data_IF_286048867607
#
_entry.id   IF_286048867607
#
_cell.length_a   1.000
_cell.length_b   1.000
_cell.length_c   1.000
_cell.angle_alpha   90.00
_cell.angle_beta   90.00
_cell.angle_gamma   90.00
#
_symmetry.space_group_name_H-M   'P 1'
#
loop_
_entity.id
_entity.type
_entity.pdbx_description
1 polymer ?
#
# COMPACT_ATOMS: atom_id res chain seq x y z
N UNK A 1 29.16 29.55 29.33
CA UNK A 1 29.13 28.38 28.64
C UNK A 1 27.69 27.71 29.10
N UNK A 2 27.71 27.75 30.09
CA UNK A 2 26.08 26.72 30.67
C UNK A 2 25.17 27.09 30.30
N UNK A 3 25.66 28.32 30.81
CA UNK A 3 23.67 29.39 30.25
C UNK A 3 23.29 29.03 28.77
N UNK A 4 24.16 28.75 28.13
CA UNK A 4 24.12 28.58 26.49
C UNK A 4 23.60 27.26 25.88
N UNK A 5 23.86 26.12 26.99
CA UNK A 5 23.42 25.06 26.67
C UNK A 5 21.90 25.06 27.13
N UNK A 6 21.76 25.44 28.54
CA UNK A 6 20.09 24.94 28.88
C UNK A 6 19.20 25.33 27.92
N UNK A 7 19.34 26.91 27.23
CA UNK A 7 18.49 26.98 26.41
C UNK A 7 18.79 26.79 25.28
N UNK A 8 19.38 25.85 24.52
CA UNK A 8 19.43 24.90 23.18
C UNK A 8 18.51 23.73 23.68
N UNK A 9 18.41 23.17 24.69
CA UNK A 9 17.75 22.14 25.91
C UNK A 9 16.34 22.45 24.94
N UNK A 10 15.27 23.08 25.21
CA UNK A 10 14.01 23.21 25.07
C UNK A 10 13.79 23.30 23.03
N UNK A 11 14.96 24.16 22.45
CA UNK A 11 14.74 24.14 21.05
C UNK A 11 14.95 22.39 20.75
N UNK A 12 15.80 21.92 21.17
CA UNK A 12 16.16 20.18 20.41
C UNK A 12 15.29 19.72 20.82
N UNK A 13 14.36 19.85 21.98
CA UNK A 13 13.28 18.87 22.37
C UNK A 13 11.84 19.35 21.50
N UNK A 14 12.02 20.38 21.12
CA UNK A 14 10.94 20.81 20.17
C UNK A 14 10.66 19.90 19.11
N UNK A 15 12.00 20.32 18.35
CA UNK A 15 12.40 19.78 16.99
C UNK A 15 12.26 18.14 16.95
N UNK A 16 13.41 17.65 17.97
CA UNK A 16 12.58 15.89 18.05
C UNK A 16 11.06 15.65 18.34
N UNK A 17 10.37 16.66 19.01
CA UNK A 17 8.84 16.46 19.22
C UNK A 17 7.50 16.16 17.92
N UNK A 18 8.31 17.23 16.79
CA UNK A 18 8.12 17.74 16.15
C UNK A 18 7.89 16.56 15.11
N UNK A 19 9.51 16.28 14.56
CA UNK A 19 10.12 15.27 13.99
C UNK A 19 8.91 13.95 14.18
N UNK A 20 9.44 13.34 15.43
CA UNK A 20 8.32 11.80 16.07
C UNK A 20 6.94 12.08 15.65
N UNK A 21 6.55 13.24 15.58
CA UNK A 21 4.94 13.49 15.53
C UNK A 21 5.00 13.41 13.70
N UNK A 22 5.92 13.91 12.86
CA UNK A 22 5.57 13.34 11.29
C UNK A 22 5.73 12.33 11.45
N UNK A 23 7.08 11.59 11.79
CA UNK A 23 7.48 10.58 11.45
C UNK A 23 6.10 9.06 12.01
N UNK A 24 5.42 9.59 12.69
CA UNK A 24 4.48 8.59 13.53
C UNK A 24 3.41 8.91 12.54
N UNK A 25 3.09 10.21 11.77
CA UNK A 25 1.85 10.18 10.99
C UNK A 25 2.10 9.57 9.51
N UNK A 26 3.53 9.42 9.17
CA UNK A 26 3.54 9.29 7.86
C UNK A 26 3.43 7.52 7.91
N UNK A 27 3.81 6.78 9.05
CA UNK A 27 4.15 5.47 9.44
C UNK A 27 2.20 5.00 9.66
N UNK A 28 1.55 6.00 10.17
CA UNK A 28 0.06 5.70 10.37
C UNK A 28 -0.72 6.12 8.93
N UNK A 29 -0.22 6.73 8.08
CA UNK A 29 -0.70 6.81 6.77
C UNK A 29 0.02 5.78 5.46
N UNK A 30 1.16 5.44 6.21
CA UNK A 30 1.63 4.15 5.06
C UNK A 30 0.69 2.79 5.87
N UNK A 31 0.24 2.48 6.91
CA UNK A 31 -0.50 1.40 7.84
C UNK A 31 -1.90 1.11 7.26
N UNK A 32 -2.71 2.98 6.83
CA UNK A 32 -3.75 2.50 6.58
C UNK A 32 -3.84 2.28 5.07
N UNK A 33 -2.69 3.22 4.25
CA UNK A 33 -2.54 3.10 2.52
C UNK A 33 -2.30 1.17 2.80
N UNK A 34 -1.55 0.33 3.48
CA UNK A 34 -1.36 -0.73 3.73
C UNK A 34 -2.96 -1.52 3.73
N UNK A 35 -3.59 -1.27 4.84
CA UNK A 35 -5.15 -1.94 5.14
C UNK A 35 -6.01 -2.20 3.61
N UNK A 36 -6.34 -0.58 3.17
CA UNK A 36 -6.96 -0.46 1.95
C UNK A 36 -5.95 -1.00 1.15
N UNK A 37 -5.14 -1.58 0.61
CA UNK A 37 -4.52 -2.65 -0.50
C UNK A 37 -5.02 -3.96 0.17
N UNK A 38 -5.02 -4.16 1.21
CA UNK A 38 -5.68 -5.38 1.56
C UNK A 38 -7.04 -5.87 1.59
N UNK A 39 -8.04 -4.71 1.83
CA UNK A 39 -9.12 -5.07 1.45
C UNK A 39 -9.58 -5.32 0.22
N UNK A 40 -8.73 -4.51 -0.77
CA UNK A 40 -9.24 -4.45 -2.54
C UNK A 40 -8.53 -5.76 -3.37
N UNK A 41 -7.71 -5.92 -2.29
CA UNK A 41 -6.83 -7.73 -2.71
C UNK A 41 -8.05 -8.52 -2.46
N UNK A 42 -8.78 -8.67 -1.30
CA UNK A 42 -10.05 -8.98 -0.72
C UNK A 42 -10.90 -9.21 -2.35
N UNK A 43 -11.58 -8.25 -2.51
CA UNK A 43 -12.67 -7.72 -3.43
C UNK A 43 -11.78 -8.07 -4.61
N UNK A 44 -11.14 -7.76 -5.25
CA UNK A 44 -10.40 -8.48 -6.77
C UNK A 44 -10.95 -10.06 -6.48
N UNK A 45 -10.13 -10.65 -5.53
CA UNK A 45 -10.34 -12.17 -5.99
C UNK A 45 -11.52 -12.56 -5.75
N UNK A 46 -12.50 -12.19 -4.60
CA UNK A 46 -14.10 -12.47 -4.64
C UNK A 46 -14.53 -11.94 -5.59
N UNK A 47 -14.34 -11.16 -6.35
CA UNK A 47 -14.95 -10.61 -8.00
C UNK A 47 -14.54 -11.51 -9.02
N UNK A 48 -13.24 -11.77 -9.01
CA UNK A 48 -12.66 -12.98 -9.92
C UNK A 48 -13.21 -14.45 -9.95
N UNK A 49 -13.88 -14.88 -8.64
CA UNK A 49 -14.41 -15.82 -8.32
C UNK A 49 -15.52 -16.07 -8.25
N UNK A 50 -16.08 -14.86 -8.47
CA UNK A 50 -17.69 -15.13 -8.62
C UNK A 50 -17.86 -14.98 -10.49
N UNK A 51 -16.99 -14.46 -11.32
CA UNK A 51 -16.69 -14.00 -13.12
C UNK A 51 -16.82 -15.94 -13.15
N UNK A 52 -15.38 -16.41 -12.22
CA UNK A 52 -15.15 -17.81 -12.78
C UNK A 52 -16.13 -18.74 -12.41
N UNK A 53 -16.78 -18.93 -11.36
CA UNK A 53 -17.97 -19.62 -11.26
C UNK A 53 -19.68 -18.86 -12.36
N UNK A 54 -19.51 -18.11 -12.98
CA UNK A 54 -20.29 -17.25 -13.99
C UNK A 54 -19.64 -17.84 -15.42
N UNK A 55 -18.73 -18.62 -15.22
CA UNK A 55 -18.38 -18.64 -16.95
C UNK A 55 -18.19 -20.65 -16.90
N UNK A 56 -19.33 -21.30 -15.61
CA UNK A 56 -19.50 -22.64 -15.60
C UNK A 56 -17.97 -23.25 -15.37
N UNK A 57 -16.93 -22.96 -14.85
CA UNK A 57 -15.81 -23.30 -14.17
C UNK A 57 -16.20 -23.92 -12.79
N UNK A 58 -16.55 -24.80 -12.94
CA UNK A 58 -16.76 -25.56 -11.35
C UNK A 58 -15.79 -26.57 -11.45
N UNK A 59 -14.98 -26.19 -10.47
CA UNK A 59 -14.01 -27.31 -10.22
C UNK A 59 -13.55 -27.43 -8.50
N UNK A 60 -13.91 -28.37 -7.65
CA UNK A 60 -13.20 -28.31 -6.41
C UNK A 60 -12.04 -28.81 -5.97
N UNK A 61 -11.31 -29.07 -7.55
CA UNK A 61 -9.90 -29.31 -6.97
C UNK A 61 -8.58 -28.49 -6.95
N UNK A 62 -6.94 -28.94 -6.66
CA UNK A 62 -6.24 -27.62 -6.94
C UNK A 62 -6.11 -26.79 -8.48
N UNK A 63 -6.38 -27.99 -9.35
CA UNK A 63 -6.45 -27.11 -10.60
C UNK A 63 -7.59 -25.79 -10.85
N UNK A 64 -8.64 -25.39 -9.84
CA UNK A 64 -9.32 -24.89 -9.64
C UNK A 64 -8.60 -23.87 -9.64
N UNK A 65 -8.19 -23.99 -8.48
CA UNK A 65 -7.47 -22.39 -7.16
C UNK A 65 -6.16 -22.25 -7.54
N UNK A 66 -4.92 -23.25 -8.95
CA UNK A 66 -4.36 -22.51 -9.44
C UNK A 66 -4.64 -21.74 -10.83
N UNK A 67 -5.80 -21.93 -11.01
CA UNK A 67 -6.64 -20.81 -12.29
C UNK A 67 -6.93 -19.45 -11.66
N UNK A 68 -7.88 -19.83 -10.40
CA UNK A 68 -8.05 -18.45 -9.87
C UNK A 68 -6.66 -17.53 -9.94
N UNK A 69 -5.58 -18.54 -9.21
CA UNK A 69 -4.68 -17.38 -8.80
C UNK A 69 -4.16 -16.82 -10.25
N UNK A 70 -3.98 -17.67 -11.01
CA UNK A 70 -3.56 -17.07 -11.96
C UNK A 70 -4.02 -15.74 -12.74
N UNK A 71 -5.49 -16.35 -13.11
CA UNK A 71 -6.54 -14.96 -13.62
C UNK A 71 -6.03 -13.85 -12.49
N UNK A 72 -6.13 -13.66 -11.37
CA UNK A 72 -5.81 -12.75 -10.17
C UNK A 72 -5.02 -11.82 -10.24
N UNK A 73 -3.74 -13.06 -10.62
CA UNK A 73 -2.15 -12.45 -10.86
C UNK A 73 -2.56 -11.43 -12.72
N UNK A 74 -2.53 -12.25 -13.38
CA UNK A 74 -2.65 -11.41 -14.44
C UNK A 74 -3.85 -10.08 -14.20
N UNK A 75 -4.64 -9.88 -13.53
CA UNK A 75 -5.77 -8.81 -13.18
C UNK A 75 -4.60 -7.55 -12.38
N UNK A 76 -4.21 -8.08 -11.51
CA UNK A 76 -3.51 -7.35 -10.54
C UNK A 76 -2.06 -6.94 -11.41
N UNK A 77 -1.38 -7.59 -11.89
CA UNK A 77 -0.46 -6.68 -13.14
C UNK A 77 -0.88 -6.03 -13.86
N UNK A 78 -1.82 -6.16 -14.64
CA UNK A 78 -2.78 -5.03 -15.53
C UNK A 78 -2.67 -3.63 -14.78
N UNK A 79 -3.27 -4.13 -13.28
CA UNK A 79 -3.75 -3.08 -12.70
C UNK A 79 -2.67 -2.01 -12.41
N UNK A 80 -1.60 -2.65 -11.97
CA UNK A 80 -0.22 -1.92 -11.42
C UNK A 80 0.21 -1.24 -13.04
N UNK A 81 0.06 -2.01 -14.23
CA UNK A 81 0.59 -1.05 -15.22
C UNK A 81 0.07 0.04 -15.41
N UNK A 82 -1.03 -0.14 -15.66
CA UNK A 82 -2.14 0.93 -15.05
C UNK A 82 -2.10 2.04 -14.76
N UNK A 83 -1.92 2.19 -13.50
CA UNK A 83 -1.50 3.03 -12.52
C UNK A 83 0.24 3.40 -12.69
N UNK A 84 1.06 2.77 -13.19
CA UNK A 84 2.66 2.78 -13.57
C UNK A 84 2.72 3.89 -14.28
N UNK A 85 1.98 3.80 -15.19
CA UNK A 85 1.90 4.48 -16.24
C UNK A 85 1.16 5.64 -16.31
N UNK A 86 0.20 5.98 -15.08
CA UNK A 86 -0.47 7.07 -14.90
C UNK A 86 0.49 8.12 -13.35
N UNK A 87 1.69 7.40 -13.36
CA UNK A 87 2.76 7.76 -12.55
C UNK A 87 3.33 8.81 -13.79
N UNK A 88 3.23 9.92 -13.95
CA UNK A 88 4.16 11.21 -14.67
C UNK A 88 4.95 11.84 -13.80
N UNK A 89 5.74 11.57 -14.35
CA UNK A 89 7.04 12.99 -14.84
C UNK A 89 7.31 13.43 -13.16
N UNK A 90 6.75 13.20 -11.87
CA UNK A 90 7.77 14.19 -10.65
C UNK A 90 8.15 13.69 -9.67
N UNK A 91 9.33 12.69 -10.02
CA UNK A 91 10.29 12.35 -9.38
C UNK A 91 11.50 12.05 -10.07
N UNK A 92 11.62 13.00 -10.90
CA UNK A 92 13.33 13.57 -10.96
C UNK A 92 13.11 14.92 -10.55
N UNK A 93 13.60 15.01 -9.40
CA UNK A 93 14.01 15.94 -8.94
C UNK A 93 15.55 16.32 -9.28
N UNK A 94 15.87 17.26 -10.37
CA UNK A 94 17.36 18.06 -10.99
C UNK A 94 17.40 18.47 -9.84
#
# INVERSE_FOLDING_TARGET
MVKEIVKKIPHAAKAVHSEVKKNVLTAILAAFGFIIALVWRDFIKSGVDQIIYSIGVEGSGYVYQLIITFITTVFCVIGILVVSRMKGKEDVKD
#
